data_IF_613548876913
#
_entry.id   IF_613548876913
#
_cell.length_a   1.000
_cell.length_b   1.000
_cell.length_c   1.000
_cell.angle_alpha   90.00
_cell.angle_beta   90.00
_cell.angle_gamma   90.00
#
_symmetry.space_group_name_H-M   'P 1'
#
loop_
_entity.id
_entity.type
_entity.pdbx_description
1 polymer ?
#
# COMPACT_ATOMS: atom_id res chain seq x y z
N UNK A 1 1.11 16.79 2.40
CA UNK A 1 0.18 16.14 1.88
C UNK A 1 -1.19 16.17 2.06
N UNK A 2 -1.78 16.32 3.31
CA UNK A 2 -3.32 16.43 3.37
C UNK A 2 -3.74 17.72 2.61
N UNK A 3 -3.05 18.62 2.97
CA UNK A 3 -3.12 19.88 2.50
C UNK A 3 -3.51 20.12 0.67
N UNK A 4 -2.47 19.26 0.04
CA UNK A 4 -2.27 19.07 -1.14
C UNK A 4 -3.69 18.37 -1.76
N UNK A 5 -3.40 17.60 -1.01
CA UNK A 5 -5.20 16.31 -1.67
C UNK A 5 -6.32 17.64 -1.34
N UNK A 6 -6.88 18.09 -0.32
CA UNK A 6 -7.77 18.71 0.14
C UNK A 6 -7.84 19.92 -0.69
N UNK A 7 -6.68 20.66 -0.98
CA UNK A 7 -7.11 21.81 -2.20
C UNK A 7 -7.28 21.53 -3.40
N UNK A 8 -6.90 20.39 -4.06
CA UNK A 8 -7.38 19.54 -5.27
C UNK A 8 -8.41 18.26 -5.37
N UNK A 9 -8.64 18.33 -4.34
CA UNK A 9 -9.60 17.05 -4.39
C UNK A 9 -10.38 16.56 -5.46
N UNK A 10 -11.06 17.43 -5.94
CA UNK A 10 -11.43 16.94 -7.38
C UNK A 10 -11.22 16.38 -8.22
N UNK A 11 -9.31 16.34 -8.24
CA UNK A 11 -8.54 16.07 -9.02
C UNK A 11 -8.23 14.74 -9.18
N UNK A 12 -8.08 14.77 -7.54
CA UNK A 12 -7.71 13.16 -6.84
C UNK A 12 -8.51 12.19 -6.89
N UNK A 13 -9.89 12.37 -6.50
CA UNK A 13 -11.26 11.71 -6.47
C UNK A 13 -11.85 11.50 -8.09
N UNK A 14 -11.08 11.82 -9.09
CA UNK A 14 -11.41 11.95 -10.43
C UNK A 14 -11.24 10.48 -10.98
N UNK A 15 -11.95 9.87 -11.86
CA UNK A 15 -11.70 8.54 -12.05
C UNK A 15 -10.22 8.26 -13.39
N UNK A 16 -9.44 9.94 -13.53
CA UNK A 16 -8.43 10.10 -14.45
C UNK A 16 -7.18 9.82 -13.43
N UNK A 17 -7.50 10.07 -11.84
CA UNK A 17 -6.76 9.95 -11.23
C UNK A 17 -5.51 8.41 -11.17
N UNK A 18 -4.60 7.85 -11.63
CA UNK A 18 -4.54 6.37 -11.43
C UNK A 18 -3.80 5.96 -9.99
N UNK A 19 -4.29 5.17 -9.59
CA UNK A 19 -3.60 4.05 -8.42
C UNK A 19 -2.04 4.34 -8.34
N UNK A 20 -1.19 4.00 -9.31
CA UNK A 20 -0.27 4.29 -9.57
C UNK A 20 0.61 5.92 -9.07
N UNK A 21 -0.49 6.64 -9.62
CA UNK A 21 0.10 8.14 -9.61
C UNK A 21 -0.46 8.34 -7.63
N UNK A 22 -1.48 7.68 -7.46
CA UNK A 22 -1.96 7.94 -5.49
C UNK A 22 -0.47 7.37 -4.54
N UNK A 23 0.01 6.31 -5.25
CA UNK A 23 1.12 5.90 -4.69
C UNK A 23 2.33 7.13 -4.61
N UNK A 24 2.76 7.56 -5.57
CA UNK A 24 3.84 8.34 -5.53
C UNK A 24 3.84 9.98 -5.26
N UNK A 25 2.44 10.33 -5.18
CA UNK A 25 2.13 11.89 -4.83
C UNK A 25 1.71 12.09 -3.21
N UNK A 26 0.99 10.68 -2.56
CA UNK A 26 1.06 10.40 -1.20
C UNK A 26 1.39 9.22 -0.42
N UNK A 27 1.42 7.87 -0.82
CA UNK A 27 1.34 6.75 0.04
C UNK A 27 3.19 6.91 0.08
N UNK A 28 4.03 7.06 -0.66
CA UNK A 28 5.22 6.70 -0.59
C UNK A 28 5.84 7.76 0.05
N UNK A 29 5.64 9.18 0.27
CA UNK A 29 5.90 10.42 1.18
C UNK A 29 5.10 10.32 2.43
N UNK A 30 3.67 9.59 2.41
CA UNK A 30 3.46 9.01 3.76
C UNK A 30 4.34 8.06 4.57
N UNK A 31 4.42 6.68 4.19
CA UNK A 31 5.33 5.80 4.94
C UNK A 31 6.93 6.12 5.00
N UNK A 32 7.11 7.28 3.98
CA UNK A 32 8.57 7.84 4.62
C UNK A 32 8.04 8.97 5.64
N UNK A 33 7.35 9.96 6.02
CA UNK A 33 7.15 10.79 7.23
C UNK A 33 7.05 9.36 8.26
N UNK A 34 6.73 8.12 8.38
CA UNK A 34 6.43 7.14 8.84
C UNK A 34 7.78 6.50 9.70
N UNK A 35 9.10 7.25 8.94
CA UNK A 35 10.55 6.43 8.89
C UNK A 35 10.70 5.32 7.77
N UNK A 36 9.74 4.87 7.01
CA UNK A 36 10.31 3.98 6.39
C UNK A 36 10.76 4.28 4.84
N UNK A 37 11.76 3.33 4.72
CA UNK A 37 13.06 3.52 3.49
C UNK A 37 12.13 3.21 2.41
N UNK A 38 11.09 3.82 1.87
CA UNK A 38 10.44 3.18 0.64
C UNK A 38 11.38 3.11 -0.65
N UNK A 39 12.25 3.97 -0.74
CA UNK A 39 13.48 4.57 -1.98
C UNK A 39 14.63 3.52 -1.82
N UNK A 40 14.74 2.79 -0.63
CA UNK A 40 15.97 2.03 -0.20
C UNK A 40 17.34 3.17 -0.44
N UNK A 41 17.27 4.49 0.44
CA UNK A 41 18.15 5.45 0.53
C UNK A 41 19.42 4.90 1.74
N UNK A 42 18.76 3.96 2.17
CA UNK A 42 20.11 2.96 3.00
C UNK A 42 21.17 2.23 2.17
N UNK A 43 20.48 1.60 0.94
CA UNK A 43 21.22 1.19 0.40
C UNK A 43 21.29 -0.43 0.55
N UNK A 44 20.35 -1.23 1.22
CA UNK A 44 20.14 -2.29 1.73
C UNK A 44 20.09 -3.62 0.54
N UNK A 45 20.65 -4.25 0.84
CA UNK A 45 20.04 -5.50 0.53
C UNK A 45 18.94 -5.93 0.06
N UNK A 46 18.44 -6.67 -1.68
CA UNK A 46 17.19 -6.96 -1.60
C UNK A 46 16.59 -7.77 -0.41
N UNK A 47 17.29 -8.40 0.47
CA UNK A 47 16.67 -9.15 1.73
C UNK A 47 16.29 -8.72 2.83
N UNK A 48 17.22 -7.11 2.91
CA UNK A 48 17.06 -6.37 4.14
C UNK A 48 16.08 -5.34 3.97
N UNK A 49 16.13 -4.64 2.96
CA UNK A 49 15.07 -3.98 2.58
C UNK A 49 13.95 -3.74 2.91
N UNK A 50 13.83 -2.91 4.18
CA UNK A 50 12.70 -1.90 4.75
C UNK A 50 11.36 -2.37 4.37
N UNK A 51 10.81 -1.86 2.70
CA UNK A 51 9.88 -1.66 2.24
C UNK A 51 10.31 -2.49 0.74
N UNK A 52 9.32 -3.38 0.36
CA UNK A 52 9.53 -4.45 -1.16
C UNK A 52 8.16 -2.98 -1.62
N UNK A 53 8.43 -2.65 -2.87
CA UNK A 53 7.47 -2.05 -3.64
C UNK A 53 7.19 -2.82 -4.96
N UNK A 54 6.35 -3.19 -4.85
CA UNK A 54 5.44 -3.90 -6.51
C UNK A 54 5.47 -3.22 -7.54
N UNK A 55 5.92 -2.95 -8.86
CA UNK A 55 6.33 -2.13 -9.80
C UNK A 55 5.63 -2.15 -11.34
N UNK A 56 4.65 -3.65 -11.01
CA UNK A 56 4.17 -4.20 -12.41
C UNK A 56 2.62 -4.15 -11.96
N UNK A 57 2.53 -3.63 -13.20
CA UNK A 57 0.73 -3.56 -12.92
C UNK A 57 0.00 -4.85 -13.21
N UNK A 58 1.29 -5.34 -13.90
CA UNK A 58 0.54 -7.04 -14.04
C UNK A 58 0.58 -8.20 -13.39
N UNK A 59 1.35 -7.67 -12.37
CA UNK A 59 1.55 -8.75 -11.05
C UNK A 59 0.23 -8.99 -10.03
N UNK A 60 -0.20 -10.04 -10.73
CA UNK A 60 -1.11 -10.72 -10.01
C UNK A 60 -0.56 -11.38 -8.60
N UNK A 61 -1.27 -11.17 -7.49
CA UNK A 61 -0.92 -12.55 -6.35
C UNK A 61 0.03 -11.69 -5.48
N UNK A 62 0.70 -10.16 -6.00
CA UNK A 62 1.77 -9.34 -4.85
C UNK A 62 1.00 -8.34 -4.50
N UNK A 63 1.08 -8.62 -3.14
CA UNK A 63 0.77 -6.44 -2.60
C UNK A 63 1.67 -5.37 -3.09
N UNK A 64 1.12 -4.26 -3.30
CA UNK A 64 1.57 -3.23 -3.59
C UNK A 64 2.99 -2.82 -3.14
N UNK A 65 2.60 -3.25 -1.25
CA UNK A 65 3.76 -2.88 -0.50
C UNK A 65 3.80 -4.26 0.50
N UNK A 66 5.19 -4.26 0.58
CA UNK A 66 5.49 -5.38 1.48
C UNK A 66 6.33 -4.60 3.05
N UNK A 67 5.62 -4.86 3.80
CA UNK A 67 6.91 -3.68 4.91
C UNK A 67 7.35 -4.87 6.04
N UNK A 68 8.96 -4.54 5.98
CA UNK A 68 9.73 -5.77 6.84
C UNK A 68 10.61 -4.92 7.99
N UNK A 69 10.47 -5.72 9.21
CA UNK A 69 11.79 -5.15 9.99
C UNK A 69 12.80 -6.38 10.34
N UNK A 70 13.63 -6.59 10.12
CA UNK A 70 15.15 -7.12 9.89
C UNK A 70 14.55 -8.28 8.95
N UNK A 71 14.25 -7.97 7.76
CA UNK A 71 13.66 -8.92 6.77
C UNK A 71 12.51 -9.89 6.87
N UNK A 72 12.16 -9.38 7.80
CA UNK A 72 10.56 -10.28 8.49
C UNK A 72 9.39 -9.35 8.10
N UNK A 73 8.69 -9.77 7.48
CA UNK A 73 7.19 -9.13 6.77
C UNK A 73 6.24 -9.10 8.10
N UNK A 74 5.64 -7.44 8.12
CA UNK A 74 4.97 -7.36 9.34
C UNK A 74 3.66 -6.93 8.84
N UNK A 75 3.68 -6.33 7.80
CA UNK A 75 2.32 -6.43 7.29
C UNK A 75 2.10 -5.80 5.41
N UNK A 76 1.43 -5.99 4.67
CA UNK A 76 1.31 -5.59 3.81
C UNK A 76 0.04 -4.25 3.74
N UNK A 77 0.66 -3.38 2.17
CA UNK A 77 -0.56 -2.29 1.94
C UNK A 77 -0.91 -2.60 0.39
N UNK A 78 -2.23 -2.62 0.56
CA UNK A 78 -3.01 -2.44 -1.24
C UNK A 78 -3.28 -1.26 -1.81
N UNK A 79 -2.91 -0.79 -2.34
CA UNK A 79 -3.77 0.79 -2.66
C UNK A 79 -4.60 0.84 -4.03
N UNK A 80 -5.47 1.37 -3.88
CA UNK A 80 -6.57 2.10 -4.59
C UNK A 80 -6.18 3.34 -5.06
N UNK A 81 -7.38 3.95 -6.35
CA UNK A 81 -7.31 4.92 -7.16
C UNK A 81 -8.75 5.33 -5.81
N UNK A 82 -8.61 6.50 -5.71
CA UNK A 82 -9.53 7.32 -4.66
C UNK A 82 -11.18 7.14 -5.38
N UNK A 83 -11.05 7.26 -6.56
CA UNK A 83 -12.28 6.48 -7.41
C UNK A 83 -12.66 6.00 -7.18
N UNK A 84 -12.35 4.82 -6.56
CA UNK A 84 -12.70 3.35 -6.36
C UNK A 84 -12.99 3.14 -4.55
N UNK A 85 -14.28 2.27 -4.80
CA UNK A 85 -14.81 2.00 -3.32
C UNK A 85 -13.59 0.69 -3.11
N UNK A 86 -13.56 1.06 -1.54
CA UNK A 86 -13.12 -0.04 -0.92
C UNK A 86 -13.80 -0.96 0.15
N UNK A 87 -15.03 -0.64 -0.33
CA UNK A 87 -15.73 -1.59 0.00
C UNK A 87 -16.29 -2.87 -0.30
N UNK A 88 -15.37 -3.15 -1.95
CA UNK A 88 -15.50 -3.90 -2.72
C UNK A 88 -15.09 -5.26 -2.17
N UNK A 89 -16.09 -6.08 -1.51
CA UNK A 89 -15.32 -7.21 -1.34
C UNK A 89 -14.38 -7.94 -2.14
N UNK A 90 -13.84 -8.01 -3.37
CA UNK A 90 -13.07 -8.34 -4.41
C UNK A 90 -11.84 -7.73 -3.74
N UNK A 91 -11.60 -6.36 -3.37
CA UNK A 91 -10.45 -5.68 -2.91
C UNK A 91 -10.39 -6.20 -1.55
N UNK A 92 -11.17 -6.51 -1.09
CA UNK A 92 -10.70 -7.31 0.44
C UNK A 92 -10.46 -8.74 0.49
N UNK A 93 -11.11 -9.51 -0.01
CA UNK A 93 -10.35 -10.71 -0.77
C UNK A 93 -8.96 -10.37 -1.27
N UNK A 94 -8.86 -10.04 -1.90
CA UNK A 94 -7.35 -9.99 -2.56
C UNK A 94 -6.33 -9.53 -1.53
N UNK A 95 -6.78 -8.51 -0.88
CA UNK A 95 -5.87 -8.22 -0.07
C UNK A 95 -5.41 -8.99 1.27
N UNK A 96 -6.98 -9.56 1.93
CA UNK A 96 -6.36 -10.72 2.55
C UNK A 96 -5.56 -11.95 2.37
N UNK A 97 -5.64 -12.41 0.83
CA UNK A 97 -5.40 -13.28 0.60
C UNK A 97 -3.83 -13.55 0.19
N UNK A 98 -3.00 -12.84 1.02
CA UNK A 98 -1.49 -12.38 0.68
C UNK A 98 -1.23 -13.00 2.43
N UNK A 99 -2.27 -12.27 3.63
CA UNK A 99 -1.61 -12.71 4.54
C UNK A 99 -2.07 -14.32 4.83
N UNK A 100 -2.90 -15.19 4.31
CA UNK A 100 -3.01 -16.23 4.17
C UNK A 100 -1.87 -16.96 3.54
N UNK A 101 -1.25 -16.50 2.84
CA UNK A 101 -0.02 -17.11 1.88
C UNK A 101 1.25 -17.10 2.54
N UNK A 102 1.14 -16.03 3.05
CA UNK A 102 2.39 -15.95 4.03
C UNK A 102 2.65 -16.43 5.43
N UNK A 103 1.73 -16.44 6.23
CA UNK A 103 0.90 -17.24 7.17
C UNK A 103 1.59 -16.43 8.41
N UNK A 104 2.40 -15.42 8.16
CA UNK A 104 2.90 -14.81 9.40
C UNK A 104 2.67 -12.94 9.47
N UNK A 105 1.44 -13.18 8.69
CA UNK A 105 1.12 -11.70 8.70
C UNK A 105 -0.32 -11.72 9.58
N UNK A 106 -0.63 -10.47 9.83
CA UNK A 106 -1.68 -10.70 10.91
C UNK A 106 -3.12 -9.77 10.70
N UNK A 107 -2.56 -8.36 9.72
CA UNK A 107 -3.31 -7.87 9.08
C UNK A 107 -2.60 -6.79 7.70
N UNK A 108 -3.97 -6.64 7.11
CA UNK A 108 -3.32 -5.70 5.97
C UNK A 108 -4.10 -4.51 5.64
N UNK A 109 -3.22 -3.28 4.96
CA UNK A 109 -3.97 -2.09 4.77
C UNK A 109 -4.25 -2.51 3.09
N UNK A 110 -5.84 -1.73 3.05
CA UNK A 110 -6.29 -1.18 1.81
C UNK A 110 -6.35 0.24 2.13
N UNK A 111 -6.28 1.04 1.29
CA UNK A 111 -6.22 2.45 1.19
C UNK A 111 -6.01 3.35 -0.50
N UNK A 112 -6.73 4.31 -0.26
CA UNK A 112 -6.53 4.83 -1.27
C UNK A 112 -6.18 6.35 -0.92
N UNK A 113 -5.05 6.57 0.10
CA UNK A 113 -4.81 8.28 0.96
C UNK A 113 -5.89 8.48 1.47
N UNK A 114 -7.13 8.50 1.39
CA UNK A 114 -8.10 9.40 1.82
C UNK A 114 -8.68 8.29 3.10
N UNK A 115 -9.14 6.98 2.93
CA UNK A 115 -9.33 6.54 3.59
C UNK A 115 -8.29 4.89 4.00
N UNK A 116 -7.84 4.39 5.27
CA UNK A 116 -6.79 3.65 5.98
C UNK A 116 -8.16 2.42 6.33
N UNK A 117 -8.27 1.81 5.61
CA UNK A 117 -9.22 0.44 6.14
C UNK A 117 -7.82 -0.98 7.11
N UNK A 118 -8.21 -1.75 8.13
CA UNK A 118 -6.95 -2.50 8.69
C UNK A 118 -8.05 -3.56 8.36
N UNK A 119 -7.68 -4.78 7.50
CA UNK A 119 -8.46 -6.15 7.89
C UNK A 119 -7.59 -6.53 8.39
N UNK A 120 -8.31 -7.36 9.58
CA UNK A 120 -7.38 -8.87 10.57
C UNK A 120 -7.68 -9.64 9.20
N UNK A 121 -6.55 -10.61 9.44
CA UNK A 121 -6.45 -11.47 8.48
C UNK A 121 -5.73 -12.46 9.02
N UNK A 122 -5.65 -12.93 10.73
CA UNK A 122 -5.24 -13.58 11.76
C UNK A 122 -6.43 -14.70 11.39
N UNK A 123 -5.63 -16.06 11.38
CA UNK A 123 -6.45 -17.30 11.52
C UNK A 123 -7.32 -17.69 13.09
#
# INVERSE_FOLDING_TARGET
MIAKFEKDKAHYVSKGYPEAQVRLDFLNPFFKALGWDIENKAQKPPHERDVIVELSPEATGRPDYNFRINGATKFFVEAKAPSVALDDINHILQAKSYAWSTKEVYFVVLTDFEEFRLYDASL
#
